data_IF_172368412412
#
_entry.id   IF_172368412412
#
_cell.length_a   1.000
_cell.length_b   1.000
_cell.length_c   1.000
_cell.angle_alpha   90.00
_cell.angle_beta   90.00
_cell.angle_gamma   90.00
#
_symmetry.space_group_name_H-M   'P 1'
#
loop_
_entity.id
_entity.type
_entity.pdbx_description
1 polymer ?
#
# COMPACT_ATOMS: atom_id res chain seq x y z
N UNK A 1 34.53 8.60 12.42
CA UNK A 1 33.06 8.98 12.62
C UNK A 1 32.07 8.30 11.87
N UNK A 2 31.32 7.37 12.11
CA UNK A 2 30.29 6.90 11.31
C UNK A 2 29.02 7.44 11.17
N UNK A 3 29.05 8.58 10.18
CA UNK A 3 27.98 9.61 9.46
C UNK A 3 26.67 8.77 9.62
N UNK A 4 25.81 8.58 11.02
CA UNK A 4 24.59 8.33 10.62
C UNK A 4 23.36 8.93 9.88
N UNK A 5 23.20 8.44 8.66
CA UNK A 5 22.67 9.02 7.90
C UNK A 5 21.08 8.43 8.27
N UNK A 6 20.01 9.58 8.85
CA UNK A 6 18.64 9.00 8.54
C UNK A 6 18.36 8.63 7.43
N UNK A 7 17.31 7.64 7.50
CA UNK A 7 16.26 7.02 6.35
C UNK A 7 17.10 5.98 5.59
N UNK A 8 17.97 5.35 6.14
CA UNK A 8 18.35 4.02 5.23
C UNK A 8 17.31 3.24 4.54
N UNK A 9 16.40 3.06 4.89
CA UNK A 9 15.66 2.85 4.33
C UNK A 9 14.38 2.73 3.02
N UNK A 10 14.35 4.10 3.29
CA UNK A 10 14.03 4.83 2.18
C UNK A 10 14.79 5.14 0.78
N UNK A 11 16.17 5.02 1.42
CA UNK A 11 17.59 5.47 0.46
C UNK A 11 17.43 3.82 -0.19
N UNK A 12 17.40 3.25 0.39
CA UNK A 12 17.07 1.77 -0.59
C UNK A 12 16.11 1.26 -1.28
N UNK A 13 14.59 2.05 -0.64
CA UNK A 13 13.60 2.25 -1.35
C UNK A 13 13.90 2.94 -2.99
N UNK A 14 14.33 3.77 -2.83
CA UNK A 14 14.11 4.55 -3.88
C UNK A 14 15.76 4.67 -5.05
N UNK A 15 16.98 3.51 -4.41
CA UNK A 15 17.61 3.06 -5.13
C UNK A 15 17.14 1.85 -5.68
N UNK A 16 16.39 1.10 -5.53
CA UNK A 16 16.14 0.26 -5.86
C UNK A 16 14.78 0.30 -7.32
N UNK A 17 13.48 1.35 -6.72
CA UNK A 17 13.36 1.54 -7.79
C UNK A 17 13.57 2.35 -9.07
N UNK A 18 14.70 3.08 -8.85
CA UNK A 18 15.64 3.85 -10.31
C UNK A 18 16.34 2.45 -10.58
N UNK A 19 17.28 1.44 -10.31
CA UNK A 19 17.67 0.40 -11.06
C UNK A 19 16.40 -0.67 -11.75
N UNK A 20 15.59 -0.88 -10.68
CA UNK A 20 14.09 -1.25 -11.50
C UNK A 20 13.72 -0.63 -13.02
N UNK A 21 13.55 0.40 -12.81
CA UNK A 21 13.39 1.43 -13.92
C UNK A 21 14.53 1.42 -15.23
N UNK A 22 15.58 1.43 -14.56
CA UNK A 22 16.84 1.53 -15.79
C UNK A 22 17.24 0.49 -16.26
N UNK A 23 16.98 -1.03 -15.74
CA UNK A 23 17.33 -2.27 -15.92
C UNK A 23 17.04 -3.57 -15.94
N UNK A 24 15.11 -3.41 -15.19
CA UNK A 24 14.38 -3.90 -15.26
C UNK A 24 14.71 -4.65 -13.38
N UNK A 25 13.80 -5.58 -12.83
CA UNK A 25 13.73 -6.27 -12.04
C UNK A 25 14.74 -7.18 -11.96
N UNK A 26 14.34 -7.93 -13.44
CA UNK A 26 15.12 -9.44 -12.93
C UNK A 26 16.75 -9.24 -13.03
N UNK A 27 17.45 -7.97 -13.50
CA UNK A 27 18.41 -7.79 -13.88
C UNK A 27 18.78 -6.85 -12.61
N UNK A 28 18.41 -6.54 -11.69
CA UNK A 28 18.99 -5.77 -10.41
C UNK A 28 19.47 -6.75 -9.65
N UNK A 29 20.12 -6.58 -9.05
CA UNK A 29 20.68 -7.29 -7.18
C UNK A 29 20.74 -6.57 -6.30
N UNK A 30 20.86 -7.27 -5.11
CA UNK A 30 21.03 -6.97 -4.11
C UNK A 30 22.10 -5.56 -3.21
N UNK A 31 23.10 -6.52 -3.94
CA UNK A 31 24.31 -5.71 -3.93
C UNK A 31 24.14 -4.04 -4.67
N UNK A 32 23.87 -4.65 -6.03
CA UNK A 32 24.01 -3.12 -6.72
C UNK A 32 22.62 -1.92 -6.06
N UNK A 33 21.32 -2.47 -5.23
CA UNK A 33 20.60 -1.53 -4.86
C UNK A 33 21.22 -1.25 -3.72
N UNK A 34 22.13 -1.97 -2.63
CA UNK A 34 22.70 -1.19 -1.79
C UNK A 34 24.24 -0.37 -2.13
N UNK A 35 24.71 -0.79 -2.83
CA UNK A 35 25.50 0.19 -3.28
C UNK A 35 25.06 1.69 -3.89
N UNK A 36 24.28 1.27 -4.91
CA UNK A 36 23.53 2.89 -4.83
C UNK A 36 23.15 3.74 -4.26
N UNK A 37 22.43 3.20 -3.23
CA UNK A 37 22.08 3.51 -1.80
C UNK A 37 22.88 4.08 -0.78
N UNK A 38 24.67 3.71 -1.04
CA UNK A 38 25.41 4.20 -0.41
C UNK A 38 25.75 3.19 1.00
N UNK A 39 25.42 2.41 1.29
CA UNK A 39 25.28 1.18 1.83
C UNK A 39 25.64 -0.15 1.54
N UNK A 40 25.84 -0.96 2.94
CA UNK A 40 25.63 -2.24 2.25
C UNK A 40 24.73 -3.42 2.25
N UNK A 41 25.05 -4.52 1.42
CA UNK A 41 24.10 -5.72 1.58
C UNK A 41 23.26 -6.26 2.86
N UNK A 42 24.48 -5.96 4.02
CA UNK A 42 24.16 -6.25 5.64
C UNK A 42 23.20 -5.40 5.43
N UNK A 43 23.26 -4.10 5.54
CA UNK A 43 22.06 -3.15 5.98
C UNK A 43 20.92 -3.45 5.11
N UNK A 44 20.77 -3.93 3.73
CA UNK A 44 19.65 -3.67 3.15
C UNK A 44 19.24 -5.16 3.69
N UNK A 45 19.14 -5.97 4.06
CA UNK A 45 18.84 -7.52 5.05
C UNK A 45 18.63 -6.70 5.59
N UNK A 46 18.62 -5.97 6.59
CA UNK A 46 18.28 -5.84 8.20
C UNK A 46 17.03 -5.10 7.83
N UNK A 47 16.59 -4.44 6.88
CA UNK A 47 15.24 -3.77 6.54
C UNK A 47 14.27 -4.45 5.62
N UNK A 48 15.28 -5.33 4.61
CA UNK A 48 13.88 -5.86 3.76
C UNK A 48 14.76 -7.32 3.68
N UNK A 49 13.85 -8.73 3.38
CA UNK A 49 13.44 -9.85 3.60
C UNK A 49 14.57 -10.75 2.33
N UNK A 50 14.08 -9.97 1.01
CA UNK A 50 14.45 -9.85 -0.31
C UNK A 50 14.35 -8.71 -0.97
N UNK A 51 15.02 -8.48 -2.38
CA UNK A 51 14.69 -7.08 -3.39
C UNK A 51 13.40 -7.33 -3.47
N UNK A 52 12.28 -8.37 -3.56
CA UNK A 52 10.85 -7.75 -3.98
C UNK A 52 10.23 -6.68 -2.54
N UNK A 53 10.74 -7.37 -1.53
CA UNK A 53 10.19 -6.74 -0.67
C UNK A 53 10.47 -5.11 -0.56
N UNK A 54 11.23 -4.63 -1.08
CA UNK A 54 11.75 -3.57 -0.81
C UNK A 54 10.84 -2.36 -1.53
N UNK A 55 9.56 -2.76 -2.42
CA UNK A 55 8.72 -1.79 -3.06
C UNK A 55 7.84 -1.93 -2.52
N UNK A 56 7.47 -2.68 -1.37
CA UNK A 56 6.67 -3.02 -0.42
C UNK A 56 7.18 -2.64 1.03
N UNK A 57 5.90 -1.75 1.57
CA UNK A 57 6.23 -1.08 2.76
C UNK A 57 5.46 -2.14 3.91
N UNK A 58 5.55 -3.43 3.21
CA UNK A 58 4.67 -4.51 4.71
C UNK A 58 3.62 -3.62 5.10
N UNK A 59 3.69 -3.84 6.46
CA UNK A 59 2.46 -3.76 6.96
C UNK A 59 2.01 -2.24 7.63
N UNK A 60 3.13 -1.10 7.12
CA UNK A 60 2.67 -0.04 7.54
C UNK A 60 1.69 0.51 6.83
N UNK A 61 1.10 0.31 6.31
CA UNK A 61 -0.43 0.67 5.32
C UNK A 61 -1.62 0.40 6.60
N UNK A 62 -1.19 -1.07 6.48
CA UNK A 62 -2.24 -1.84 7.16
C UNK A 62 -2.50 -1.35 8.19
N UNK A 63 -1.34 -1.41 9.18
CA UNK A 63 -1.36 -0.46 10.57
C UNK A 63 -1.70 0.67 11.04
N UNK A 64 -1.44 1.43 9.99
CA UNK A 64 -1.96 2.96 10.16
C UNK A 64 -3.80 3.03 9.74
N UNK A 65 -4.38 2.10 8.51
CA UNK A 65 -5.60 1.60 8.50
C UNK A 65 -6.19 1.60 9.76
N UNK A 66 -5.82 0.06 10.44
CA UNK A 66 -6.20 -0.09 11.49
C UNK A 66 -5.91 0.65 12.45
N UNK A 67 -5.32 1.36 12.97
CA UNK A 67 -4.98 2.58 13.75
C UNK A 67 -6.49 3.43 13.72
N UNK A 68 -6.53 4.20 12.72
CA UNK A 68 -7.92 4.95 11.89
C UNK A 68 -9.23 4.17 12.66
N UNK A 69 -9.21 3.34 12.18
CA UNK A 69 -10.77 2.01 12.65
C UNK A 69 -10.94 2.02 14.15
N UNK A 70 -9.98 2.31 14.71
CA UNK A 70 -10.23 2.35 16.25
C UNK A 70 -10.51 3.72 17.05
N UNK A 71 -10.99 4.44 16.20
CA UNK A 71 -10.97 6.35 16.61
C UNK A 71 -12.51 6.30 15.68
N UNK A 72 -12.91 5.78 15.00
CA UNK A 72 -13.98 5.45 14.34
C UNK A 72 -15.09 5.20 14.98
N UNK A 73 -16.22 6.18 15.58
CA UNK A 73 -17.49 5.62 16.30
C UNK A 73 -17.96 4.39 15.94
N UNK A 74 -18.41 3.93 16.78
CA UNK A 74 -18.82 2.10 16.41
C UNK A 74 -19.99 2.64 15.82
N UNK A 75 -20.89 3.67 15.75
CA UNK A 75 -22.24 3.87 15.21
C UNK A 75 -22.26 3.75 13.69
N UNK A 76 -20.66 4.34 13.08
CA UNK A 76 -20.69 4.14 11.45
C UNK A 76 -20.30 2.87 11.06
N UNK A 77 -20.97 2.50 10.53
CA UNK A 77 -21.58 1.30 9.34
C UNK A 77 -19.87 0.85 9.19
N UNK A 78 -19.72 -0.26 8.93
CA UNK A 78 -18.28 -1.28 8.65
C UNK A 78 -17.60 -0.85 7.88
N UNK A 79 -18.49 -0.94 6.30
CA UNK A 79 -17.88 -0.43 4.95
C UNK A 79 -17.60 1.05 4.80
N UNK A 80 -18.08 2.17 5.62
CA UNK A 80 -18.32 3.52 5.69
C UNK A 80 -16.45 4.11 6.50
N UNK A 81 -16.62 2.85 7.63
CA UNK A 81 -15.51 3.31 8.68
C UNK A 81 -14.11 2.69 7.80
N UNK A 82 -14.25 1.55 6.91
CA UNK A 82 -13.11 1.05 6.29
C UNK A 82 -13.01 2.29 5.38
N UNK A 83 -13.90 2.89 4.72
CA UNK A 83 -13.53 4.28 3.87
C UNK A 83 -13.06 5.36 4.29
N UNK A 84 -13.56 5.47 5.23
CA UNK A 84 -12.93 6.52 6.54
C UNK A 84 -11.12 6.19 6.61
N UNK A 85 -10.66 5.32 7.06
CA UNK A 85 -9.75 4.67 7.44
C UNK A 85 -8.69 4.77 6.37
N UNK A 86 -9.40 4.33 5.04
CA UNK A 86 -8.96 4.29 3.47
C UNK A 86 -8.61 5.86 3.10
N UNK A 87 -9.79 6.90 3.48
CA UNK A 87 -9.40 8.06 2.82
C UNK A 87 -8.08 9.05 3.63
N UNK A 88 -7.70 8.40 5.11
CA UNK A 88 -6.86 9.25 5.95
C UNK A 88 -5.25 8.90 5.77
N UNK A 89 -5.34 8.24 4.57
CA UNK A 89 -4.40 7.65 4.33
C UNK A 89 -3.76 8.15 2.44
N UNK A 90 -4.70 8.73 2.66
CA UNK A 90 -4.57 10.19 0.86
C UNK A 90 -3.27 10.79 0.66
N UNK A 91 -3.25 11.99 1.77
CA UNK A 91 -2.46 12.49 2.18
C UNK A 91 -0.72 11.81 1.61
N UNK A 92 -0.75 10.52 2.96
CA UNK A 92 0.95 10.20 1.78
C UNK A 92 1.33 9.46 0.86
N UNK A 93 -0.02 9.16 -0.02
CA UNK A 93 0.20 8.78 -1.65
C UNK A 93 0.08 10.35 -2.30
N UNK A 94 -0.62 11.19 -1.98
CA UNK A 94 -0.69 12.30 -2.92
C UNK A 94 0.86 12.72 -2.85
N UNK A 95 1.44 13.02 -1.60
CA UNK A 95 2.62 13.65 -1.83
C UNK A 95 3.65 13.08 -2.59
N UNK A 96 3.58 11.50 -2.58
CA UNK A 96 4.27 10.68 -3.63
C UNK A 96 3.98 10.02 -4.86
N UNK A 97 2.88 10.57 -5.48
CA UNK A 97 2.12 10.16 -6.53
C UNK A 97 3.36 9.97 -7.59
N UNK A 98 4.34 10.58 -8.23
CA UNK A 98 5.14 10.18 -9.10
C UNK A 98 6.18 9.19 -8.81
N UNK A 99 6.41 8.69 -7.38
CA UNK A 99 6.52 7.18 -7.17
C UNK A 99 5.72 6.48 -7.07
N UNK A 100 4.64 6.37 -6.81
CA UNK A 100 3.81 5.67 -6.87
C UNK A 100 3.23 4.95 -8.36
N UNK A 101 3.32 5.78 -9.04
CA UNK A 101 3.12 5.62 -10.55
C UNK A 101 4.20 4.68 -10.94
N UNK A 102 5.15 4.75 -10.98
CA UNK A 102 7.02 4.86 -11.42
C UNK A 102 6.72 3.06 -10.88
N UNK A 103 6.43 3.09 -9.46
CA UNK A 103 6.35 1.93 -8.58
C UNK A 103 5.42 0.64 -9.18
N UNK A 104 3.62 1.26 -9.47
CA UNK A 104 3.20 0.10 -9.71
C UNK A 104 3.58 -0.23 -11.43
N UNK A 105 4.34 0.99 -12.53
CA UNK A 105 4.75 0.32 -13.63
C UNK A 105 6.10 -1.03 -13.18
N UNK A 106 6.61 -0.14 -12.38
CA UNK A 106 7.34 -1.74 -12.42
C UNK A 106 6.51 -3.01 -11.74
N UNK A 107 5.70 -3.55 -10.84
CA UNK A 107 4.93 -3.92 -10.28
C UNK A 107 4.15 -4.67 -11.81
N UNK A 108 3.54 -3.80 -12.45
CA UNK A 108 2.65 -4.87 -13.74
C UNK A 108 3.70 -5.32 -14.65
N UNK A 109 4.91 -4.96 -14.82
CA UNK A 109 5.54 -5.21 -15.55
C UNK A 109 6.15 -6.73 -15.25
N UNK A 110 6.06 -7.36 -13.72
CA UNK A 110 6.68 -8.29 -13.20
C UNK A 110 5.73 -9.09 -12.41
N UNK A 111 5.64 -10.20 -13.10
CA UNK A 111 4.77 -11.22 -12.42
C UNK A 111 5.32 -11.97 -10.83
N UNK A 112 6.36 -11.49 -10.90
CA UNK A 112 7.19 -11.97 -9.67
C UNK A 112 6.38 -11.01 -8.22
N UNK A 113 6.58 -9.44 -8.71
CA UNK A 113 6.16 -8.57 -7.75
C UNK A 113 4.45 -8.56 -7.80
N UNK A 114 3.65 -9.12 -8.81
CA UNK A 114 2.12 -8.68 -8.79
C UNK A 114 1.66 -9.76 -7.91
N UNK A 115 2.17 -10.84 -8.32
CA UNK A 115 1.89 -12.05 -7.12
C UNK A 115 2.29 -11.85 -5.53
N UNK A 116 3.64 -10.94 -5.13
CA UNK A 116 4.05 -10.49 -4.54
C UNK A 116 2.89 -9.02 -3.36
N UNK A 117 2.44 -8.42 -4.34
CA UNK A 117 1.30 -6.80 -4.40
C UNK A 117 0.19 -7.76 -3.58
N UNK A 118 -0.32 -8.75 -4.93
CA UNK A 118 -1.58 -9.68 -3.68
C UNK A 118 -1.43 -10.15 -2.49
N UNK A 119 -0.80 -10.94 -2.25
CA UNK A 119 0.02 -11.37 -0.58
C UNK A 119 -0.32 -10.23 0.27
N UNK A 120 0.45 -8.98 -0.09
CA UNK A 120 0.22 -7.97 0.98
C UNK A 120 -0.90 -7.56 0.81
N UNK A 121 -2.24 -7.38 -0.12
CA UNK A 121 -3.35 -6.77 -0.02
C UNK A 121 -3.75 -7.92 0.59
N UNK A 122 -4.19 -9.63 0.72
CA UNK A 122 -4.64 -10.51 1.42
C UNK A 122 -4.21 -10.09 2.70
N UNK A 123 -3.29 -9.64 3.20
CA UNK A 123 -2.87 -9.28 4.31
C UNK A 123 -3.47 -8.39 5.36
N UNK A 124 -3.40 -7.47 4.61
CA UNK A 124 -4.24 -5.73 4.86
C UNK A 124 -5.66 -6.35 5.18
N UNK A 125 -6.42 -7.10 3.79
CA UNK A 125 -7.75 -7.41 4.40
C UNK A 125 -7.90 -8.20 5.75
N UNK A 126 -6.98 -9.17 6.32
CA UNK A 126 -6.80 -9.78 7.05
C UNK A 126 -6.73 -9.13 8.38
N UNK A 127 -5.91 -7.63 8.45
CA UNK A 127 -5.92 -7.20 9.52
C UNK A 127 -7.21 -6.15 9.62
N UNK A 128 -7.44 -6.11 8.59
CA UNK A 128 -8.80 -4.92 8.78
C UNK A 128 -9.95 -5.69 9.39
N UNK A 129 -10.09 -6.93 8.88
CA UNK A 129 -10.95 -7.80 9.21
C UNK A 129 -11.16 -8.11 10.66
N UNK A 130 -9.37 -8.30 11.18
CA UNK A 130 -9.50 -8.16 13.21
C UNK A 130 -9.86 -7.01 13.54
N UNK A 131 -9.87 -5.71 12.90
CA UNK A 131 -10.03 -4.53 13.48
C UNK A 131 -11.49 -4.42 13.04
N UNK A 132 -12.36 -5.10 12.37
CA UNK A 132 -14.03 -5.17 12.69
C UNK A 132 -14.69 -6.22 13.26
N UNK A 133 -13.60 -6.91 13.62
CA UNK A 133 -14.46 -8.04 14.95
C UNK A 133 -14.21 -7.00 15.76
N UNK A 134 -13.08 -6.38 16.21
CA UNK A 134 -12.77 -6.11 17.35
C UNK A 134 -13.55 -4.64 17.64
N UNK A 135 -14.39 -4.12 16.65
CA UNK A 135 -15.49 -3.57 16.54
C UNK A 135 -16.57 -3.90 17.16
N UNK A 136 -16.98 -5.29 16.72
CA UNK A 136 -18.19 -6.25 17.15
C UNK A 136 -18.62 -6.42 16.33
N UNK A 137 -18.30 -6.51 14.89
CA UNK A 137 -18.71 -7.16 13.46
C UNK A 137 -18.70 -8.28 13.74
N UNK A 138 -19.44 -9.28 13.29
CA UNK A 138 -19.58 -10.86 13.08
C UNK A 138 -18.44 -11.35 12.11
N UNK A 139 -18.42 -12.26 12.34
CA UNK A 139 -17.10 -13.03 11.64
C UNK A 139 -17.01 -12.90 10.12
N UNK A 140 -18.08 -12.85 9.43
CA UNK A 140 -18.66 -13.19 8.14
C UNK A 140 -18.76 -11.64 7.87
N UNK A 141 -19.23 -11.08 8.10
CA UNK A 141 -19.48 -9.34 7.41
C UNK A 141 -18.18 -9.02 8.00
N UNK A 142 -17.18 -9.37 8.45
CA UNK A 142 -15.86 -8.36 8.92
C UNK A 142 -14.71 -8.72 7.87
N UNK A 143 -14.83 -10.07 7.54
CA UNK A 143 -14.38 -10.47 6.23
C UNK A 143 -14.67 -9.71 5.01
N UNK A 144 -15.97 -9.92 4.81
CA UNK A 144 -16.54 -9.25 3.50
C UNK A 144 -16.20 -7.78 3.44
N UNK A 145 -16.49 -7.05 4.24
CA UNK A 145 -15.90 -5.70 4.52
C UNK A 145 -14.71 -5.61 4.40
N UNK A 146 -13.81 -5.95 4.63
CA UNK A 146 -12.04 -6.32 4.56
C UNK A 146 -12.02 -6.27 3.51
N UNK A 147 -12.39 -7.20 2.78
CA UNK A 147 -12.38 -7.71 1.49
C UNK A 147 -13.31 -6.73 0.13
N UNK A 148 -13.99 -6.13 0.36
CA UNK A 148 -14.97 -4.98 -0.31
C UNK A 148 -14.21 -3.56 0.13
N UNK A 149 -13.44 -3.54 0.84
CA UNK A 149 -12.53 -2.00 1.55
C UNK A 149 -11.05 -2.24 0.65
N UNK A 150 -10.35 -3.55 0.08
CA UNK A 150 -9.34 -3.68 -0.25
C UNK A 150 -9.85 -3.42 -1.64
N UNK A 151 -10.98 -4.18 -2.14
CA UNK A 151 -11.10 -3.76 -3.65
C UNK A 151 -11.27 -2.31 -3.87
N UNK A 152 -12.04 -1.67 -3.01
CA UNK A 152 -12.64 0.18 -2.97
C UNK A 152 -11.38 0.28 -3.03
N UNK A 153 -9.69 -0.01 -2.30
CA UNK A 153 -8.51 0.90 -2.05
C UNK A 153 -7.55 0.36 -3.72
N UNK A 154 -7.60 -0.79 -4.45
CA UNK A 154 -7.12 -1.62 -5.47
C UNK A 154 -7.93 -0.16 -6.89
N UNK A 155 -9.14 -0.45 -6.76
CA UNK A 155 -9.84 0.49 -7.96
C UNK A 155 -9.35 1.81 -7.87
N UNK A 156 -9.92 2.64 -6.60
CA UNK A 156 -9.62 3.80 -6.54
C UNK A 156 -8.14 4.40 -6.96
N UNK A 157 -6.96 3.14 -6.25
CA UNK A 157 -5.53 3.90 -6.01
C UNK A 157 -5.02 3.56 -7.88
N UNK A 158 -5.70 3.15 -8.73
CA UNK A 158 -5.23 2.62 -10.27
C UNK A 158 -6.00 3.73 -10.85
N UNK A 159 -7.25 4.10 -10.60
CA UNK A 159 -7.99 5.73 -11.27
C UNK A 159 -7.33 7.16 -10.73
N UNK A 160 -6.86 6.88 -9.48
CA UNK A 160 -5.85 7.99 -8.90
C UNK A 160 -4.63 8.26 -10.02
N UNK A 161 -3.65 6.61 -10.26
CA UNK A 161 -2.58 6.92 -10.60
C UNK A 161 -2.63 7.39 -12.22
N UNK A 162 -3.96 7.03 -12.59
CA UNK A 162 -4.25 7.65 -14.38
C UNK A 162 -4.79 8.29 -14.62
N UNK A 163 -5.35 9.28 -13.37
CA UNK A 163 -6.17 10.63 -13.59
C UNK A 163 -5.37 11.72 -13.86
N UNK A 164 -5.62 12.63 -15.07
CA UNK A 164 -4.81 13.60 -15.43
C UNK A 164 -5.44 14.81 -14.63
N UNK A 165 -6.25 14.96 -13.98
CA UNK A 165 -6.92 16.22 -13.20
C UNK A 165 -6.22 16.53 -11.90
N UNK A 166 -5.24 15.48 -11.57
CA UNK A 166 -4.67 15.28 -10.36
C UNK A 166 -5.67 15.81 -9.35
N UNK A 167 -6.84 15.29 -9.27
CA UNK A 167 -7.21 14.82 -8.01
C UNK A 167 -6.80 13.84 -6.65
N UNK A 168 -6.94 14.19 -5.32
CA UNK A 168 -6.50 13.50 -4.80
C UNK A 168 -7.44 12.15 -4.07
N UNK A 169 -5.97 11.29 -3.88
CA UNK A 169 -6.78 10.12 -3.29
C UNK A 169 -8.04 9.41 -2.94
N UNK A 170 -8.43 10.79 -1.96
CA UNK A 170 -9.62 10.51 -0.98
C UNK A 170 -10.89 10.63 -1.85
N UNK A 171 -10.72 11.76 -3.14
CA UNK A 171 -11.79 11.52 -4.12
C UNK A 171 -12.30 10.65 -5.14
N UNK A 172 -11.16 9.62 -4.90
CA UNK A 172 -11.53 8.28 -5.87
C UNK A 172 -11.79 7.35 -5.14
N UNK A 173 -11.25 7.05 -3.60
CA UNK A 173 -11.64 6.59 -2.64
C UNK A 173 -13.42 6.44 -2.19
N UNK A 174 -14.07 7.69 -2.02
CA UNK A 174 -15.29 8.22 -2.26
C UNK A 174 -16.04 7.56 -2.95
N UNK A 175 -15.86 8.17 -4.20
CA UNK A 175 -16.13 7.66 -5.78
C UNK A 175 -16.53 6.01 -5.61
N UNK A 176 -15.51 5.53 -5.54
CA UNK A 176 -15.55 3.98 -5.91
C UNK A 176 -16.10 3.15 -4.52
N UNK A 177 -16.02 3.88 -3.31
CA UNK A 177 -17.10 3.19 -2.29
C UNK A 177 -18.70 3.54 -2.40
N UNK A 178 -18.88 4.81 -3.43
CA UNK A 178 -20.34 4.83 -3.79
C UNK A 178 -20.95 4.13 -4.70
N UNK A 179 -20.02 3.83 -5.26
CA UNK A 179 -20.36 2.96 -7.08
C UNK A 179 -19.98 1.31 -6.00
N UNK A 180 -19.22 1.20 -5.47
CA UNK A 180 -20.02 -0.43 -4.85
C UNK A 180 -21.20 -0.51 -4.25
N UNK A 181 -21.53 0.30 -3.25
CA UNK A 181 -22.91 0.51 -2.70
C UNK A 181 -24.05 0.72 -3.54
N UNK A 182 -23.71 1.37 -4.56
CA UNK A 182 -25.09 1.13 -5.69
C UNK A 182 -25.02 -0.56 -6.69
N UNK A 183 -24.00 -0.58 -6.85
CA UNK A 183 -23.73 -2.46 -7.23
C UNK A 183 -24.33 -3.44 -6.36
N UNK A 184 -24.21 -3.36 -4.77
CA UNK A 184 -24.54 -3.65 -4.28
C UNK A 184 -25.86 -4.08 -3.60
N UNK A 185 -26.43 -2.86 -4.46
CA UNK A 185 -28.29 -2.50 -4.00
C UNK A 185 -29.19 -2.63 -5.20
N UNK A 186 -28.24 -3.44 -6.81
CA UNK A 186 -28.99 -3.26 -7.94
C UNK A 186 -29.28 -4.79 -7.83
#
# INVERSE_FOLDING_TARGET
MSRWEPDARGRLERAALELYLERGYDHTTVAEIAQRAGLTERTFFRHFADKREVLFRGEVLARAIVAVLKDVPPSVAPLDAVGTALESQSEFFDQRRPYSKNRQAVIDANPALQERELIKLDSMATMIAAAMRDRGVTESAATLTAQAGVAVFKVAFQRWLDDPSNQVLAVHIRATLAELKAVAQA
#
